data_IF_812591945355
#
_entry.id   IF_812591945355
#
_cell.length_a   1.000
_cell.length_b   1.000
_cell.length_c   1.000
_cell.angle_alpha   90.00
_cell.angle_beta   90.00
_cell.angle_gamma   90.00
#
_symmetry.space_group_name_H-M   'P 1'
#
loop_
_entity.id
_entity.type
_entity.pdbx_description
1 polymer ?
#
# COMPACT_ATOMS: atom_id res chain seq x y z
N UNK A 1 9.60 -6.37 9.38
CA UNK A 1 10.29 -5.46 8.19
C UNK A 1 11.78 -6.28 8.03
N UNK A 2 12.64 -6.97 8.47
CA UNK A 2 13.65 -8.00 8.35
C UNK A 2 12.94 -8.91 7.70
N UNK A 3 12.57 -10.23 8.07
CA UNK A 3 11.70 -10.88 7.63
C UNK A 3 11.22 -10.88 6.32
N UNK A 4 9.96 -9.84 6.23
CA UNK A 4 9.36 -9.65 4.88
C UNK A 4 10.70 -9.52 3.58
N UNK A 5 11.91 -8.73 3.86
CA UNK A 5 12.91 -8.58 3.02
C UNK A 5 12.91 -10.06 2.59
N UNK A 6 13.68 -10.91 3.74
CA UNK A 6 13.82 -12.10 3.40
C UNK A 6 13.14 -13.13 2.58
N UNK A 7 11.90 -13.14 2.88
CA UNK A 7 11.08 -13.90 2.28
C UNK A 7 10.87 -13.18 0.83
N UNK A 8 10.95 -11.91 0.46
CA UNK A 8 10.77 -11.25 -0.66
C UNK A 8 12.24 -11.78 -1.60
N UNK A 9 13.45 -11.64 -1.18
CA UNK A 9 14.42 -12.04 -1.62
C UNK A 9 14.51 -13.12 -2.16
N UNK A 10 14.02 -14.48 -1.28
CA UNK A 10 13.71 -15.80 -1.75
C UNK A 10 12.73 -16.32 -2.26
N UNK A 11 11.77 -15.58 -2.38
CA UNK A 11 10.65 -15.53 -3.75
C UNK A 11 11.19 -14.89 -4.93
N UNK A 12 12.00 -14.30 -5.04
CA UNK A 12 12.32 -13.17 -6.38
C UNK A 12 13.50 -14.74 -6.72
N UNK A 13 14.54 -15.27 -5.82
CA UNK A 13 15.15 -15.66 -6.55
C UNK A 13 14.47 -17.35 -6.88
N UNK A 14 13.93 -17.70 -6.10
CA UNK A 14 12.79 -19.13 -6.48
C UNK A 14 12.30 -18.65 -8.31
N UNK A 15 11.63 -17.71 -8.31
CA UNK A 15 10.52 -17.26 -9.11
C UNK A 15 11.90 -16.67 -10.51
N UNK A 16 12.85 -16.98 -10.58
CA UNK A 16 14.20 -16.52 -11.07
C UNK A 16 14.44 -17.93 -11.28
N UNK A 17 14.79 -18.91 -10.76
CA UNK A 17 15.46 -20.15 -11.10
C UNK A 17 13.97 -21.10 -11.71
N UNK A 18 12.87 -21.29 -11.26
CA UNK A 18 11.95 -21.52 -12.27
C UNK A 18 11.19 -20.73 -13.82
N UNK A 19 11.08 -19.68 -13.40
CA UNK A 19 10.71 -18.86 -14.81
C UNK A 19 12.39 -18.69 -15.62
N UNK A 20 12.99 -18.20 -15.18
CA UNK A 20 14.09 -17.96 -15.74
C UNK A 20 13.68 -15.88 -16.08
N UNK A 21 15.21 -15.21 -15.93
CA UNK A 21 15.02 -13.70 -16.18
C UNK A 21 14.86 -13.60 -17.72
N UNK A 22 15.15 -14.08 -18.70
CA UNK A 22 14.90 -13.81 -20.02
C UNK A 22 13.46 -13.71 -20.23
N UNK A 23 12.56 -15.20 -20.11
CA UNK A 23 11.20 -15.24 -20.23
C UNK A 23 10.74 -13.72 -19.57
N UNK A 24 10.79 -13.57 -18.14
CA UNK A 24 10.44 -12.21 -17.12
C UNK A 24 10.72 -10.80 -18.06
N UNK A 25 11.66 -10.46 -18.68
CA UNK A 25 11.85 -9.66 -19.73
C UNK A 25 11.08 -9.71 -21.24
N UNK A 26 10.47 -11.24 -21.69
CA UNK A 26 10.25 -11.19 -22.95
C UNK A 26 8.77 -11.04 -22.52
N UNK A 27 8.39 -11.42 -21.30
CA UNK A 27 6.58 -11.67 -21.21
C UNK A 27 6.41 -9.95 -21.20
N UNK A 28 7.14 -9.42 -20.08
CA UNK A 28 6.89 -8.08 -19.45
C UNK A 28 6.74 -6.82 -20.94
N UNK A 29 7.77 -7.43 -21.96
CA UNK A 29 7.69 -6.43 -23.14
C UNK A 29 6.50 -6.46 -24.02
N UNK A 30 6.21 -8.05 -24.35
CA UNK A 30 4.94 -8.41 -24.66
C UNK A 30 3.53 -7.82 -24.40
N UNK A 31 3.61 -7.70 -22.56
CA UNK A 31 2.21 -7.73 -22.66
C UNK A 31 2.56 -5.96 -22.51
N UNK A 32 2.76 -5.20 -22.84
CA UNK A 32 3.48 -3.45 -22.45
C UNK A 32 3.01 -3.18 -20.94
N UNK A 33 3.30 -3.88 -20.53
CA UNK A 33 3.65 -3.97 -18.47
C UNK A 33 4.76 -2.98 -18.56
N UNK A 34 5.82 -2.79 -19.09
CA UNK A 34 6.74 -1.55 -18.94
C UNK A 34 6.27 -0.63 -20.28
N UNK A 35 5.39 0.14 -19.93
CA UNK A 35 5.20 1.82 -20.32
C UNK A 35 6.44 2.52 -19.55
N UNK A 36 6.97 1.98 -18.73
CA UNK A 36 8.07 2.75 -18.43
C UNK A 36 8.65 3.88 -18.93
N UNK A 37 8.89 3.79 -20.06
CA UNK A 37 9.65 4.36 -20.93
C UNK A 37 8.39 5.52 -22.49
N UNK A 38 7.89 5.24 -21.99
CA UNK A 38 6.56 5.95 -22.54
C UNK A 38 6.94 7.76 -22.32
N UNK A 39 6.98 8.39 -23.40
CA UNK A 39 7.15 9.75 -23.00
C UNK A 39 5.97 11.13 -23.09
N UNK A 40 4.55 9.98 -23.58
CA UNK A 40 3.48 10.99 -23.80
C UNK A 40 2.81 11.78 -22.65
N UNK A 41 2.67 13.01 -22.64
CA UNK A 41 2.23 13.59 -21.45
C UNK A 41 0.72 12.71 -21.47
N UNK A 42 0.26 12.31 -21.92
CA UNK A 42 -1.42 12.02 -22.15
C UNK A 42 -2.13 10.67 -22.12
N UNK A 43 -0.49 9.28 -21.83
CA UNK A 43 -0.99 8.50 -21.37
C UNK A 43 -0.26 8.15 -19.95
N UNK A 44 -1.80 7.89 -18.77
CA UNK A 44 -1.85 8.32 -17.76
C UNK A 44 -0.95 7.59 -16.71
N UNK A 45 0.78 7.23 -16.94
CA UNK A 45 1.42 6.03 -16.39
C UNK A 45 2.75 6.20 -16.93
N UNK A 46 3.22 7.79 -17.50
CA UNK A 46 4.48 7.75 -17.82
C UNK A 46 5.81 8.18 -16.53
N UNK A 47 6.86 7.91 -17.33
CA UNK A 47 8.29 7.95 -16.56
C UNK A 47 8.21 9.30 -15.44
N UNK A 48 7.68 10.10 -15.99
CA UNK A 48 7.41 11.48 -15.52
C UNK A 48 6.10 11.52 -14.08
N UNK A 49 5.00 11.25 -14.49
CA UNK A 49 4.30 11.15 -13.45
C UNK A 49 4.81 9.95 -11.94
N UNK A 50 5.20 8.88 -12.93
CA UNK A 50 6.07 8.37 -11.56
C UNK A 50 6.81 9.17 -10.42
N UNK A 51 8.25 9.82 -11.70
CA UNK A 51 9.26 10.35 -10.53
C UNK A 51 8.61 11.32 -10.13
N UNK A 52 7.98 12.13 -10.76
CA UNK A 52 7.66 13.72 -9.60
C UNK A 52 6.30 13.27 -9.06
N UNK A 53 4.72 12.10 -9.39
CA UNK A 53 4.70 11.69 -8.11
C UNK A 53 4.83 10.77 -6.86
N UNK A 54 5.92 10.37 -7.37
CA UNK A 54 6.58 9.43 -6.26
C UNK A 54 7.69 10.59 -5.03
N UNK A 55 8.49 10.86 -5.77
CA UNK A 55 9.42 12.02 -5.13
C UNK A 55 8.29 12.95 -3.74
N UNK A 56 7.26 13.35 -4.45
CA UNK A 56 6.40 14.45 -3.89
C UNK A 56 5.43 13.60 -2.69
N UNK A 57 5.46 12.37 -3.07
CA UNK A 57 4.53 11.59 -2.30
C UNK A 57 5.31 11.01 -0.86
N UNK A 58 6.76 10.29 -1.18
CA UNK A 58 7.59 9.94 -0.18
C UNK A 58 8.00 11.17 0.41
N UNK A 59 8.16 12.58 -0.12
CA UNK A 59 8.72 13.61 0.69
C UNK A 59 7.32 14.21 1.47
N UNK A 60 6.50 14.40 1.25
CA UNK A 60 5.34 14.30 2.13
C UNK A 60 5.30 13.05 3.42
N UNK A 61 5.47 11.92 2.70
CA UNK A 61 5.41 10.86 3.96
C UNK A 61 6.83 10.93 4.71
N UNK A 62 7.85 11.42 4.88
CA UNK A 62 8.97 11.48 5.85
C UNK A 62 8.90 13.12 6.42
N UNK A 63 8.54 13.97 5.40
CA UNK A 63 8.44 15.61 6.27
C UNK A 63 7.55 16.29 6.73
N UNK A 64 6.45 15.59 6.85
CA UNK A 64 5.05 16.03 7.41
C UNK A 64 4.78 15.01 8.09
N UNK A 65 4.91 13.78 7.78
CA UNK A 65 3.90 12.78 8.50
C UNK A 65 4.26 12.58 10.11
N UNK A 66 3.77 12.81 10.73
CA UNK A 66 3.49 12.85 12.28
C UNK A 66 4.40 11.71 12.69
N UNK A 67 4.47 10.76 12.53
CA UNK A 67 5.00 9.35 12.75
C UNK A 67 6.47 9.03 12.44
N UNK A 68 6.62 10.22 11.57
CA UNK A 68 8.23 9.90 10.89
C UNK A 68 8.89 11.11 11.70
N UNK A 69 7.89 12.61 11.83
CA UNK A 69 8.68 13.35 12.62
C UNK A 69 9.21 12.76 14.10
N UNK A 70 8.18 12.30 14.68
CA UNK A 70 8.37 11.90 16.18
C UNK A 70 9.22 10.94 16.14
N UNK A 71 9.60 9.88 15.30
CA UNK A 71 10.48 9.19 15.11
C UNK A 71 12.13 9.81 15.24
N UNK A 72 12.03 11.16 14.66
CA UNK A 72 13.15 11.94 14.26
C UNK A 72 13.73 12.23 15.55
N UNK A 73 12.51 12.87 16.64
CA UNK A 73 12.58 13.66 17.98
C UNK A 73 13.31 12.75 19.10
N UNK A 74 13.14 11.33 19.01
CA UNK A 74 13.20 10.34 19.53
C UNK A 74 14.83 10.21 19.52
N UNK A 75 15.52 10.37 18.62
CA UNK A 75 17.09 10.60 18.43
C UNK A 75 17.94 11.59 19.52
N UNK A 76 19.02 10.63 20.05
CA UNK A 76 19.97 12.02 21.04
C UNK A 76 20.33 13.05 20.41
N UNK A 77 20.98 12.96 18.99
CA UNK A 77 21.03 14.15 18.24
C UNK A 77 20.58 14.67 16.67
N UNK A 78 20.92 15.94 16.68
CA UNK A 78 20.31 15.75 15.05
C UNK A 78 21.57 15.19 14.06
N UNK A 79 22.45 14.75 14.31
CA UNK A 79 22.93 13.93 13.30
C UNK A 79 22.83 12.33 13.20
N UNK A 80 22.14 11.85 14.41
CA UNK A 80 21.61 10.43 14.38
C UNK A 80 20.52 10.50 13.83
N UNK A 81 19.33 11.83 13.85
CA UNK A 81 18.91 11.50 13.21
C UNK A 81 18.40 11.29 11.53
N UNK A 82 19.70 12.30 10.97
CA UNK A 82 19.65 12.69 9.84
C UNK A 82 20.31 11.37 9.30
N UNK A 83 21.01 10.35 9.92
CA UNK A 83 21.32 9.33 9.76
C UNK A 83 20.30 7.64 9.61
N UNK A 84 19.62 8.58 10.62
CA UNK A 84 18.38 7.25 10.47
C UNK A 84 17.58 7.57 9.41
N UNK A 85 17.37 8.46 8.68
CA UNK A 85 16.51 9.18 7.36
C UNK A 85 17.62 8.88 6.91
N UNK A 86 18.58 9.06 6.37
CA UNK A 86 19.52 8.54 5.35
C UNK A 86 19.55 6.48 5.00
N UNK A 87 19.73 6.08 6.47
CA UNK A 87 19.84 4.39 6.55
C UNK A 87 18.06 4.00 5.85
N UNK A 88 17.11 4.54 6.30
CA UNK A 88 15.68 4.58 5.73
C UNK A 88 15.59 4.12 4.32
N UNK A 89 16.27 5.38 3.63
CA UNK A 89 16.21 5.42 1.90
C UNK A 89 16.33 3.56 1.40
N UNK A 90 17.56 3.90 1.40
CA UNK A 90 18.07 2.69 0.43
C UNK A 90 17.21 1.17 0.75
N UNK A 91 16.92 1.08 2.27
CA UNK A 91 15.65 -0.05 2.18
C UNK A 91 14.63 0.01 2.35
N UNK A 92 13.80 1.44 1.46
CA UNK A 92 12.92 1.72 0.73
C UNK A 92 13.13 1.23 -0.42
N UNK A 93 14.13 1.12 -1.24
CA UNK A 93 14.26 1.31 -2.65
C UNK A 93 14.63 0.22 -2.72
N UNK A 94 15.47 -1.10 -2.03
CA UNK A 94 15.62 -2.52 -2.44
C UNK A 94 14.14 -2.83 -2.29
N UNK A 95 13.17 -2.54 -0.98
CA UNK A 95 12.11 -3.25 -1.15
C UNK A 95 10.98 -3.04 -2.13
N UNK A 96 11.16 -1.74 -2.55
CA UNK A 96 10.78 -1.63 -3.86
C UNK A 96 11.01 -1.91 -4.91
N UNK A 97 12.22 -2.43 -5.11
CA UNK A 97 12.85 -3.61 -6.50
C UNK A 97 12.41 -4.65 -6.11
N UNK A 98 12.47 -5.52 -5.11
CA UNK A 98 11.85 -6.05 -4.72
C UNK A 98 10.57 -6.83 -5.15
N UNK A 99 9.32 -5.85 -4.49
CA UNK A 99 8.60 -5.84 -5.70
C UNK A 99 7.70 -6.06 -6.58
N UNK A 100 8.46 -4.98 -7.34
CA UNK A 100 8.49 -4.60 -8.58
C UNK A 100 8.70 -5.71 -9.48
N UNK A 101 10.26 -6.41 -9.07
CA UNK A 101 10.25 -7.90 -9.67
C UNK A 101 9.50 -8.46 -9.80
N UNK A 102 9.13 -8.93 -8.33
CA UNK A 102 7.68 -10.12 -7.44
C UNK A 102 6.67 -9.50 -8.83
N UNK A 103 6.44 -8.33 -9.21
CA UNK A 103 5.26 -8.11 -10.07
C UNK A 103 5.36 -8.31 -11.40
N UNK A 104 6.62 -8.33 -11.66
CA UNK A 104 7.07 -8.76 -13.04
C UNK A 104 6.84 -10.15 -13.26
N UNK A 105 7.24 -11.43 -12.49
CA UNK A 105 7.38 -12.84 -12.52
C UNK A 105 6.25 -13.24 -12.47
N UNK A 106 5.24 -12.59 -11.48
CA UNK A 106 3.59 -13.13 -11.13
C UNK A 106 3.11 -12.64 -12.44
N UNK A 107 3.66 -11.32 -12.92
CA UNK A 107 2.89 -11.02 -14.65
C UNK A 107 3.11 -12.31 -15.54
N UNK A 108 4.78 -13.03 -15.58
CA UNK A 108 5.07 -13.35 -16.58
C UNK A 108 4.26 -14.89 -16.53
N UNK A 109 4.00 -15.77 -14.90
CA UNK A 109 3.42 -16.80 -14.29
C UNK A 109 2.53 -16.75 -15.14
N UNK A 110 1.43 -15.87 -14.86
CA UNK A 110 0.06 -16.05 -15.04
C UNK A 110 -0.40 -15.24 -16.22
N UNK A 111 0.59 -15.14 -17.11
CA UNK A 111 0.57 -14.75 -18.87
C UNK A 111 -0.49 -15.32 -19.29
N UNK A 112 -0.57 -16.59 -19.21
CA UNK A 112 -0.91 -17.74 -19.94
C UNK A 112 -2.72 -18.10 -19.77
N UNK A 113 -2.72 -17.98 -18.20
CA UNK A 113 -3.75 -17.56 -17.46
C UNK A 113 -4.26 -17.01 -16.38
N UNK A 114 -5.00 -16.03 -16.28
CA UNK A 114 -5.26 -15.01 -15.66
C UNK A 114 -6.65 -15.68 -14.25
N UNK A 115 -5.81 -15.48 -13.32
CA UNK A 115 -6.76 -16.26 -12.15
C UNK A 115 -7.56 -15.50 -11.55
N UNK A 116 -7.89 -14.36 -12.19
CA UNK A 116 -9.19 -12.97 -12.19
C UNK A 116 -10.15 -13.80 -12.61
N UNK A 117 -9.90 -13.97 -14.18
CA UNK A 117 -10.69 -14.09 -14.76
C UNK A 117 -11.20 -15.06 -15.06
N UNK A 118 -10.70 -16.27 -14.47
CA UNK A 118 -10.72 -17.87 -13.95
C UNK A 118 -11.62 -17.99 -12.87
N UNK A 119 -12.09 -17.18 -12.61
CA UNK A 119 -12.95 -16.66 -10.93
C UNK A 119 -12.18 -17.84 -9.85
N UNK A 120 -11.19 -17.89 -10.22
CA UNK A 120 -9.96 -18.54 -8.66
C UNK A 120 -9.65 -17.25 -8.19
N UNK A 121 -9.55 -16.31 -8.29
CA UNK A 121 -9.74 -14.82 -7.18
C UNK A 121 -10.51 -13.87 -7.47
N UNK A 122 -10.86 -13.52 -6.75
CA UNK A 122 -12.20 -12.38 -6.71
C UNK A 122 -11.36 -11.17 -6.42
N UNK A 123 -10.23 -10.56 -6.55
CA UNK A 123 -9.45 -9.45 -6.00
C UNK A 123 -7.96 -9.67 -6.66
N UNK A 124 -7.50 -8.83 -6.95
CA UNK A 124 -5.98 -8.30 -7.39
C UNK A 124 -5.25 -8.64 -6.14
N UNK A 125 -5.69 -7.93 -5.28
CA UNK A 125 -4.76 -8.19 -3.80
C UNK A 125 -4.38 -9.22 -3.70
N UNK A 126 -5.15 -10.20 -3.89
CA UNK A 126 -5.47 -11.94 -3.70
C UNK A 126 -4.80 -12.28 -4.42
N UNK A 127 -4.09 -11.80 -5.34
CA UNK A 127 -2.71 -12.64 -6.46
C UNK A 127 -1.64 -12.62 -6.17
N UNK A 128 -0.92 -11.85 -5.27
CA UNK A 128 0.33 -11.64 -4.91
C UNK A 128 0.50 -12.82 -3.75
N UNK A 129 -0.50 -12.91 -2.19
CA UNK A 129 -0.20 -13.98 -1.49
C UNK A 129 -0.45 -15.41 -2.73
N UNK A 130 -1.48 -15.49 -3.27
CA UNK A 130 -1.31 -16.56 -4.26
C UNK A 130 -0.62 -17.24 -5.11
N UNK A 131 0.56 -16.01 -5.78
CA UNK A 131 1.63 -16.39 -5.88
C UNK A 131 2.64 -16.80 -5.82
N UNK A 132 2.84 -16.08 -4.56
CA UNK A 132 3.49 -16.80 -3.29
C UNK A 132 3.43 -17.79 -2.70
N UNK A 133 2.15 -18.72 -2.89
CA UNK A 133 2.27 -19.61 -2.25
C UNK A 133 2.14 -21.42 -3.36
N UNK A 134 2.34 -20.25 -4.71
CA UNK A 134 2.46 -21.52 -6.08
C UNK A 134 4.05 -21.47 -5.94
N UNK A 135 4.85 -20.31 -5.85
CA UNK A 135 6.71 -20.51 -5.91
C UNK A 135 6.94 -21.06 -4.27
N UNK A 136 6.17 -21.23 -3.36
CA UNK A 136 7.04 -21.33 -2.43
C UNK A 136 6.60 -22.39 -1.43
N UNK A 137 5.46 -23.36 -2.43
CA UNK A 137 4.44 -24.61 -1.94
C UNK A 137 5.76 -25.44 -1.36
N UNK A 138 6.75 -25.73 -2.40
CA UNK A 138 7.96 -27.25 -2.01
C UNK A 138 8.77 -26.59 -0.69
N UNK A 139 8.71 -25.67 0.10
CA UNK A 139 9.64 -25.47 1.14
C UNK A 139 8.16 -24.84 2.39
N UNK A 140 8.05 -26.04 3.13
CA UNK A 140 7.46 -26.01 4.51
C UNK A 140 7.95 -24.41 5.38
N UNK A 141 7.19 -23.90 6.19
CA UNK A 141 7.28 -22.59 6.63
C UNK A 141 6.97 -21.44 5.98
N UNK A 142 8.22 -21.26 4.85
CA UNK A 142 8.62 -20.34 4.12
C UNK A 142 7.56 -19.03 3.83
N UNK A 143 6.16 -19.73 3.56
CA UNK A 143 4.70 -19.05 3.00
C UNK A 143 4.41 -18.41 4.89
N UNK A 144 4.50 -19.04 5.79
CA UNK A 144 3.88 -18.99 7.42
C UNK A 144 4.61 -17.38 7.58
N UNK A 145 6.25 -17.19 7.48
CA UNK A 145 7.26 -16.57 7.54
C UNK A 145 6.78 -15.48 6.83
N UNK A 146 6.36 -15.32 5.43
CA UNK A 146 5.90 -14.30 4.94
C UNK A 146 4.27 -13.62 5.42
N UNK A 147 3.64 -14.37 5.55
CA UNK A 147 2.16 -13.75 6.06
C UNK A 147 2.46 -13.79 7.35
N UNK A 148 2.94 -14.02 8.44
CA UNK A 148 3.47 -13.85 9.16
C UNK A 148 4.22 -11.68 9.26
N UNK A 149 5.57 -11.95 8.20
CA UNK A 149 6.05 -10.62 8.04
C UNK A 149 5.02 -9.48 7.60
N UNK A 150 3.78 -9.94 6.57
CA UNK A 150 3.06 -9.41 6.11
C UNK A 150 2.38 -8.58 7.44
N UNK A 151 2.00 -9.35 8.39
CA UNK A 151 0.91 -8.93 9.12
C UNK A 151 1.53 -8.27 10.27
N UNK A 152 2.90 -8.78 10.69
CA UNK A 152 4.06 -7.78 11.90
C UNK A 152 4.14 -6.18 10.69
N UNK A 153 4.25 -6.13 9.40
CA UNK A 153 4.46 -4.75 9.01
C UNK A 153 3.30 -4.02 8.90
N UNK A 154 2.13 -4.97 8.53
CA UNK A 154 0.36 -4.10 8.87
C UNK A 154 0.14 -3.53 10.31
N UNK A 155 0.42 -4.26 10.77
CA UNK A 155 0.66 -3.96 12.77
C UNK A 155 1.33 -3.02 13.13
N UNK A 156 2.63 -3.15 12.54
CA UNK A 156 3.63 -1.68 12.63
C UNK A 156 2.83 -0.50 12.24
N UNK A 157 2.39 -0.32 11.00
CA UNK A 157 1.60 0.52 10.48
C UNK A 157 0.59 1.11 10.58
N UNK A 158 0.21 0.58 11.47
CA UNK A 158 -1.89 0.65 12.06
C UNK A 158 -1.01 1.26 13.33
N UNK A 159 -0.20 0.26 14.36
CA UNK A 159 -0.23 1.26 15.49
C UNK A 159 0.53 2.25 15.74
N UNK A 160 1.56 2.73 14.57
CA UNK A 160 2.19 3.80 14.49
C UNK A 160 1.54 4.74 13.86
N UNK A 161 -0.02 4.79 13.40
CA UNK A 161 -0.85 5.17 12.88
C UNK A 161 -2.02 5.95 14.40
N UNK A 162 -2.33 5.02 14.63
CA UNK A 162 -3.33 5.44 16.05
C UNK A 162 -2.63 6.14 16.88
N UNK A 163 -1.13 5.31 17.06
CA UNK A 163 -0.35 6.46 18.15
C UNK A 163 0.25 8.01 17.78
N UNK A 164 0.01 8.26 16.33
CA UNK A 164 0.19 9.65 16.05
C UNK A 164 -1.54 10.58 15.79
N UNK A 165 -2.48 9.55 15.46
CA UNK A 165 -3.54 10.09 15.83
C UNK A 165 -3.92 10.59 17.01
N UNK A 166 -3.61 9.76 18.10
CA UNK A 166 -3.74 10.11 19.58
C UNK A 166 -3.00 11.28 19.86
N UNK A 167 -1.69 11.26 20.03
CA UNK A 167 -0.89 12.59 20.04
C UNK A 167 -0.99 13.55 19.34
N UNK A 168 -1.55 14.12 17.65
CA UNK A 168 -2.30 14.90 17.77
C UNK A 168 -3.65 15.26 17.99
N UNK A 169 -4.31 14.50 18.30
CA UNK A 169 -6.14 14.81 19.44
C UNK A 169 -5.25 15.34 20.56
N UNK A 170 -4.01 14.59 21.40
CA UNK A 170 -3.76 15.09 22.86
C UNK A 170 -3.43 16.66 22.71
N UNK A 171 -1.77 17.02 21.88
CA UNK A 171 -1.18 18.33 21.89
C UNK A 171 -2.16 19.16 20.96
N UNK A 172 -3.06 18.69 19.95
CA UNK A 172 -3.60 20.24 19.13
C UNK A 172 -5.02 19.96 19.48
N UNK A 173 -5.48 19.40 20.07
CA UNK A 173 -7.29 19.57 20.76
C UNK A 173 -6.93 19.60 21.80
N UNK A 174 -6.57 18.52 22.78
CA UNK A 174 -7.04 18.92 24.84
C UNK A 174 -6.05 19.96 25.23
N UNK A 175 -4.74 19.58 24.95
CA UNK A 175 -3.90 20.57 25.59
C UNK A 175 -4.35 22.35 25.28
N UNK A 176 -4.64 22.73 24.23
CA UNK A 176 -5.38 23.95 23.44
C UNK A 176 -6.30 24.12 23.99
N UNK A 177 -7.23 23.45 24.10
CA UNK A 177 -8.78 23.98 24.99
C UNK A 177 -8.96 23.71 26.68
N UNK A 178 -8.03 22.59 27.02
CA UNK A 178 -8.15 22.25 28.20
C UNK A 178 -6.23 22.92 28.84
N UNK A 179 -6.43 24.16 29.42
CA UNK A 179 -4.93 24.66 30.19
C UNK A 179 -4.47 24.18 31.53
N UNK A 180 -5.62 23.28 31.89
CA UNK A 180 -5.25 21.96 33.09
C UNK A 180 -3.62 21.11 32.98
N UNK A 181 -3.08 21.58 33.93
CA UNK A 181 -1.79 20.38 33.88
C UNK A 181 -2.34 19.17 34.20
N UNK A 182 -1.88 18.16 33.08
CA UNK A 182 -2.12 16.72 33.20
C UNK A 182 -1.01 15.98 33.68
N UNK A 183 -1.45 15.27 34.89
CA UNK A 183 0.05 14.55 35.63
C UNK A 183 0.26 13.11 34.31
N UNK A 184 1.69 13.03 34.16
CA UNK A 184 1.63 12.09 33.03
C UNK A 184 1.05 10.73 33.31
N UNK A 185 0.53 10.39 34.05
CA UNK A 185 -0.14 9.09 34.10
C UNK A 185 -1.93 9.23 33.59
N UNK A 186 -2.23 10.60 33.69
CA UNK A 186 -3.49 10.89 33.16
C UNK A 186 -3.50 11.18 31.71
N UNK A 187 -2.11 11.96 30.80
CA UNK A 187 -1.89 11.69 29.68
C UNK A 187 -1.58 10.63 29.11
N UNK A 188 -0.92 9.58 29.49
CA UNK A 188 -0.94 8.07 29.14
C UNK A 188 -2.01 7.68 28.94
N UNK A 189 -2.82 7.44 29.90
CA UNK A 189 -4.38 6.82 29.74
C UNK A 189 -5.41 7.67 29.11
N UNK A 190 -5.57 8.91 28.71
CA UNK A 190 -6.05 9.71 27.92
C UNK A 190 -5.74 9.11 26.56
N UNK A 191 -4.14 9.29 26.43
CA UNK A 191 -4.01 8.76 24.75
C UNK A 191 -4.04 7.65 24.18
N UNK A 192 -4.49 6.57 25.59
CA UNK A 192 -4.49 5.08 24.99
C UNK A 192 -5.85 5.06 24.72
N UNK A 193 -6.42 5.62 26.02
CA UNK A 193 -8.11 5.75 25.77
C UNK A 193 -8.51 6.17 23.70
N UNK A 194 -7.96 7.27 23.26
CA UNK A 194 -8.05 7.85 21.92
C UNK A 194 -7.27 6.97 21.15
N UNK A 195 -6.47 6.13 21.40
CA UNK A 195 -5.88 5.60 20.36
C UNK A 195 -7.11 4.00 20.16
N UNK A 196 -7.80 3.84 21.12
CA UNK A 196 -8.68 2.33 21.30
C UNK A 196 -9.84 2.71 20.76
N UNK A 197 -10.16 4.07 20.96
CA UNK A 197 -11.28 4.52 20.20
C UNK A 197 -11.01 4.48 18.86
N UNK A 198 -10.33 5.41 18.40
CA UNK A 198 -9.93 5.25 16.73
C UNK A 198 -9.52 3.86 16.14
N UNK A 199 -8.57 3.17 16.83
CA UNK A 199 -9.17 1.53 16.57
C UNK A 199 -10.30 1.30 16.12
N UNK A 200 -11.50 1.37 16.76
CA UNK A 200 -12.68 0.90 16.71
C UNK A 200 -13.45 1.22 15.60
N UNK A 201 -13.02 2.53 15.76
CA UNK A 201 -13.34 3.10 14.20
C UNK A 201 -12.33 2.79 13.16
N UNK A 202 -11.83 2.45 13.04
CA UNK A 202 -10.66 1.66 12.02
C UNK A 202 -11.11 0.35 11.82
N UNK A 203 -11.10 -0.68 12.58
CA UNK A 203 -12.13 -1.56 12.12
C UNK A 203 -13.47 -1.67 11.67
N UNK A 204 -14.72 -0.86 11.91
CA UNK A 204 -15.85 -0.22 11.37
C UNK A 204 -15.07 0.20 9.77
N UNK A 205 -14.19 1.06 9.12
CA UNK A 205 -13.75 1.38 8.13
C UNK A 205 -13.56 0.67 7.32
N UNK A 206 -12.71 -0.45 8.02
CA UNK A 206 -12.53 -1.60 7.41
C UNK A 206 -13.52 -2.44 6.61
N UNK A 207 -14.58 -2.67 7.64
CA UNK A 207 -15.91 -3.72 7.53
C UNK A 207 -16.53 -2.79 6.08
N UNK A 208 -16.44 -1.41 5.89
CA UNK A 208 -17.07 -0.43 4.51
C UNK A 208 -15.86 -1.13 3.86
N UNK A 209 -15.06 -0.86 4.14
CA UNK A 209 -13.84 -0.94 2.94
C UNK A 209 -13.88 -2.20 1.68
N UNK A 210 -14.42 -3.27 2.62
CA UNK A 210 -14.68 -4.90 2.15
C UNK A 210 -15.64 -4.51 1.00
N UNK A 211 -17.08 -3.76 1.14
CA UNK A 211 -17.62 -3.59 0.23
C UNK A 211 -17.37 -2.73 -1.26
N UNK A 212 -16.21 -1.95 -1.26
CA UNK A 212 -16.01 -1.25 -1.99
C UNK A 212 -15.53 -2.01 -3.14
N UNK A 213 -15.01 -2.94 -3.35
CA UNK A 213 -14.49 -4.00 -4.39
C UNK A 213 -13.17 -3.67 -4.67
N UNK A 214 -12.99 -4.00 -5.81
CA UNK A 214 -11.49 -4.29 -6.20
C UNK A 214 -10.57 -3.30 -6.62
N UNK A 215 -10.85 -1.65 -6.28
CA UNK A 215 -9.88 -0.62 -6.33
C UNK A 215 -9.53 -0.44 -4.80
N UNK A 216 -9.57 -0.74 -3.73
CA UNK A 216 -9.57 -0.02 -2.82
C UNK A 216 -7.81 0.43 -2.46
N UNK A 217 -6.80 -0.25 -3.14
CA UNK A 217 -5.67 0.44 -3.41
C UNK A 217 -5.76 2.01 -3.86
N UNK A 218 -6.28 1.92 -4.96
CA UNK A 218 -5.82 2.64 -5.96
C UNK A 218 -6.99 4.02 -5.18
N UNK A 219 -8.05 3.76 -4.79
CA UNK A 219 -8.28 4.80 -3.61
C UNK A 219 -7.69 5.38 -2.54
N UNK A 220 -7.35 4.38 -2.04
CA UNK A 220 -6.57 4.86 -0.35
C UNK A 220 -5.54 5.65 -0.97
N UNK A 221 -4.44 5.47 -2.14
CA UNK A 221 -3.45 5.76 -2.49
C UNK A 221 -4.30 7.41 -3.29
N UNK A 222 -4.99 7.51 -3.75
CA UNK A 222 -5.64 8.82 -4.17
C UNK A 222 -6.38 10.09 -3.09
N UNK A 223 -7.01 9.13 -2.24
CA UNK A 223 -6.99 10.18 -0.62
C UNK A 223 -5.83 10.38 -0.15
N UNK A 224 -4.99 9.64 0.39
CA UNK A 224 -3.53 10.02 0.63
C UNK A 224 -2.52 11.20 -0.40
N UNK A 225 -2.84 11.15 -1.13
CA UNK A 225 -1.76 12.22 -1.80
C UNK A 225 -3.04 13.42 -2.62
N UNK A 226 -4.10 12.93 -2.07
CA UNK A 226 -5.21 14.87 -1.99
C UNK A 226 -5.37 15.06 -1.12
N UNK A 227 -4.66 14.24 0.15
CA UNK A 227 -4.58 15.35 1.38
C UNK A 227 -3.09 15.79 1.79
N UNK A 228 -2.04 14.90 1.57
CA UNK A 228 -0.78 14.87 1.70
C UNK A 228 -0.30 15.87 0.91
N UNK A 229 -0.18 16.56 -0.18
CA UNK A 229 -0.37 17.48 -1.36
C UNK A 229 -0.66 18.79 -0.48
N UNK A 230 -1.75 18.99 -0.16
CA UNK A 230 -1.54 20.54 -0.05
C UNK A 230 -1.28 20.48 1.59
N UNK A 231 -0.98 19.85 2.59
CA UNK A 231 -0.18 20.28 3.93
C UNK A 231 1.07 20.02 3.33
N UNK A 232 1.83 19.34 2.58
CA UNK A 232 3.38 19.29 1.66
C UNK A 232 3.50 20.87 1.31
N UNK A 233 2.48 21.36 0.79
CA UNK A 233 2.23 22.54 0.19
C UNK A 233 2.70 23.90 1.17
N UNK A 234 2.02 23.56 2.14
CA UNK A 234 1.77 24.72 2.94
C UNK A 234 3.14 24.85 4.19
N UNK A 235 3.72 23.39 4.50
CA UNK A 235 4.93 23.21 5.27
C UNK A 235 5.88 23.96 4.20
N UNK A 236 6.23 23.51 3.14
CA UNK A 236 6.97 24.27 2.55
C UNK A 236 7.25 25.53 2.46
N UNK A 237 5.58 26.15 2.04
CA UNK A 237 5.44 27.69 1.70
C UNK A 237 6.46 28.49 3.62
N UNK A 238 5.68 27.51 4.42
CA UNK A 238 6.61 28.03 6.07
C UNK A 238 7.63 28.31 6.19
N UNK A 239 8.73 27.09 5.17
CA UNK A 239 10.00 27.03 5.33
C UNK A 239 10.76 27.85 4.52
N UNK A 240 10.48 27.88 3.71
CA UNK A 240 11.07 28.66 2.17
C UNK A 240 10.82 29.93 1.89
N UNK A 241 9.81 30.68 1.92
CA UNK A 241 8.95 31.92 1.93
C UNK A 241 8.87 32.66 3.21
N UNK A 242 9.84 33.11 3.74
CA UNK A 242 9.90 34.56 5.00
C UNK A 242 8.58 35.61 4.91
N UNK A 243 8.16 35.53 3.61
CA UNK A 243 6.83 36.60 3.53
C UNK A 243 6.14 36.00 3.45
N UNK A 244 5.38 34.76 3.68
CA UNK A 244 4.07 34.04 3.58
C UNK A 244 3.53 34.67 5.09
N UNK A 245 1.86 35.31 4.62
CA UNK A 245 1.26 35.47 5.68
C UNK A 245 0.24 34.38 5.90
N UNK A 246 -0.12 34.02 7.24
CA UNK A 246 -1.24 33.24 7.62
C UNK A 246 -2.58 32.70 6.56
N UNK A 247 -3.03 34.27 6.41
CA UNK A 247 -4.12 34.55 5.43
C UNK A 247 -3.49 33.90 3.87
N UNK A 248 -2.62 34.08 3.52
CA UNK A 248 -2.10 33.17 1.96
C UNK A 248 -2.13 31.74 2.41
N UNK A 249 -1.30 31.31 3.58
CA UNK A 249 -1.59 30.03 3.80
C UNK A 249 -2.40 28.95 4.14
N UNK A 250 -3.36 29.98 4.35
CA UNK A 250 -5.12 29.54 4.62
C UNK A 250 -5.81 29.19 3.66
N UNK A 251 -5.71 30.17 2.53
CA UNK A 251 -6.29 30.32 1.53
C UNK A 251 -6.09 29.44 0.38
N UNK A 252 -4.53 29.13 0.81
CA UNK A 252 -3.31 27.80 -0.26
C UNK A 252 -4.12 26.38 0.36
N UNK A 253 -4.28 26.76 1.56
CA UNK A 253 -4.73 25.14 1.95
C UNK A 253 -5.91 24.98 0.86
N UNK A 254 -7.28 25.67 1.79
CA UNK A 254 -8.37 25.75 1.34
C UNK A 254 -8.94 25.72 -0.34
N UNK A 255 -7.95 26.26 -1.27
CA UNK A 255 -8.23 26.32 -2.84
C UNK A 255 -7.17 25.03 -3.13
N UNK A 256 -5.91 24.41 -2.32
CA UNK A 256 -5.84 22.96 -2.89
C UNK A 256 -6.29 21.93 -2.75
N UNK A 257 -7.19 21.98 -1.29
CA UNK A 257 -8.11 20.92 -0.81
C UNK A 257 -9.67 21.13 -2.19
N UNK A 258 -9.57 21.76 -2.32
CA UNK A 258 -10.86 22.16 -3.34
C UNK A 258 -10.84 21.45 -5.04
N UNK A 259 -9.45 22.10 -5.06
CA UNK A 259 -8.99 21.31 -6.03
C UNK A 259 -8.66 19.60 -5.92
N UNK A 260 -8.28 19.22 -5.52
CA UNK A 260 -7.44 17.58 -4.63
C UNK A 260 -8.99 17.20 -5.02
N UNK A 261 -10.50 17.84 -4.43
CA UNK A 261 -11.60 17.22 -4.22
C UNK A 261 -12.24 16.91 -6.23
N UNK A 262 -12.11 18.40 -6.39
CA UNK A 262 -12.36 18.25 -7.69
C UNK A 262 -11.76 17.25 -8.80
N UNK A 263 -10.67 16.84 -8.55
CA UNK A 263 -9.67 16.11 -9.07
C UNK A 263 -10.70 14.36 -9.35
N UNK A 264 -10.89 14.35 -8.01
CA UNK A 264 -11.44 12.75 -7.41
C UNK A 264 -12.94 12.33 -8.27
N UNK A 265 -13.58 13.84 -8.80
CA UNK A 265 -14.83 13.34 -9.93
C UNK A 265 -14.47 13.59 -11.45
N UNK A 266 -12.96 14.04 -11.60
CA UNK A 266 -13.00 13.60 -13.24
C UNK A 266 -12.87 12.37 -13.40
N UNK A 267 -13.23 11.97 -14.75
CA UNK A 267 -13.79 10.69 -15.37
C UNK A 267 -12.34 10.15 -15.45
N UNK A 268 -11.85 9.18 -15.06
CA UNK A 268 -10.53 8.03 -15.02
C UNK A 268 -10.55 7.67 -16.67
N UNK A 269 -9.41 7.64 -17.30
CA UNK A 269 -8.96 6.41 -18.30
C UNK A 269 -8.72 5.24 -17.71
N UNK A 270 -9.79 4.45 -17.43
CA UNK A 270 -8.64 3.31 -17.53
C UNK A 270 -7.76 2.76 -18.05
N UNK A 271 -6.29 2.69 -17.09
CA UNK A 271 -5.28 1.81 -18.10
C UNK A 271 -5.59 1.09 -18.84
N UNK A 272 -5.79 0.16 -19.76
CA UNK A 272 -6.06 -0.98 -20.07
C UNK A 272 -4.77 -1.47 -20.89
N UNK A 273 -4.22 -2.29 -19.75
CA UNK A 273 -3.07 -3.51 -19.49
C UNK A 273 -3.88 -4.49 -20.61
N UNK A 274 -2.77 -4.54 -21.41
CA UNK A 274 -3.28 -5.08 -22.78
C UNK A 274 -4.18 -6.92 -22.16
N UNK A 275 -5.06 -6.84 -23.06
CA UNK A 275 -5.74 -8.13 -22.58
C UNK A 275 -4.97 -9.50 -22.37
N UNK A 276 -4.40 -9.94 -21.26
CA UNK A 276 -4.08 -11.46 -21.02
C UNK A 276 -5.25 -12.37 -21.75
N UNK A 277 -4.41 -13.26 -22.38
CA UNK A 277 -5.09 -14.37 -23.29
C UNK A 277 -5.46 -14.83 -21.98
N UNK A 278 -6.74 -15.40 -22.22
CA UNK A 278 -7.07 -16.79 -21.68
C UNK A 278 -7.53 -18.01 -22.44
N UNK A 279 -6.38 -18.92 -21.95
CA UNK A 279 -7.20 -20.69 -22.68
C UNK A 279 -7.68 -20.95 -21.80
N UNK A 280 -8.88 -22.06 -22.50
CA UNK A 280 -9.74 -22.56 -21.78
C UNK A 280 -9.50 -23.83 -21.09
N UNK A 281 -8.32 -23.98 -21.37
CA UNK A 281 -7.98 -25.03 -19.91
C UNK A 281 -6.72 -24.41 -19.34
N UNK A 282 -6.81 -24.18 -18.08
CA UNK A 282 -6.27 -23.50 -16.94
C UNK A 282 -5.64 -24.40 -15.68
N UNK A 283 -5.01 -25.31 -15.75
CA UNK A 283 -4.94 -26.22 -14.87
C UNK A 283 -3.53 -24.98 -14.10
N UNK A 284 -4.40 -24.56 -12.78
CA UNK A 284 -3.43 -23.86 -11.76
C UNK A 284 -3.57 -24.79 -10.57
N UNK A 285 -2.43 -25.42 -10.15
CA UNK A 285 -2.63 -26.46 -9.28
C UNK A 285 -3.17 -25.53 -7.83
N UNK A 286 -4.77 -25.88 -7.87
CA UNK A 286 -5.81 -25.56 -6.54
C UNK A 286 -5.29 -26.92 -5.83
N UNK A 287 -5.21 -26.67 -4.79
CA UNK A 287 -5.20 -27.95 -4.21
C UNK A 287 -6.80 -27.67 -3.55
N UNK A 288 -6.78 -28.95 -3.28
CA UNK A 288 -8.20 -29.13 -2.58
C UNK A 288 -7.91 -28.82 -1.07
N UNK A 289 -9.01 -27.93 -0.47
CA UNK A 289 -8.82 -28.56 1.08
C UNK A 289 -7.95 -27.47 2.01
N UNK A 290 -8.11 -26.41 2.25
CA UNK A 290 -7.81 -25.78 3.61
C UNK A 290 -8.74 -24.87 4.05
N UNK A 291 -9.64 -25.15 4.19
CA UNK A 291 -10.99 -24.47 4.37
C UNK A 291 -11.92 -25.42 5.42
N UNK A 292 -11.52 -26.04 6.22
CA UNK A 292 -12.27 -26.93 6.98
C UNK A 292 -13.98 -26.22 7.32
N UNK A 293 -14.62 -26.29 6.12
CA UNK A 293 -15.91 -26.28 5.93
C UNK A 293 -16.77 -27.52 4.96
N UNK A 294 -17.25 -28.02 5.88
CA UNK A 294 -17.65 -29.34 5.42
C UNK A 294 -18.53 -29.48 4.46
N UNK A 295 -18.56 -30.29 2.87
CA UNK A 295 -19.20 -30.06 1.50
C UNK A 295 -20.76 -30.46 2.33
N UNK A 296 -22.08 -29.62 2.36
CA UNK A 296 -23.21 -29.74 2.76
C UNK A 296 -23.49 -30.55 1.04
N UNK A 297 -24.60 -31.66 1.37
CA UNK A 297 -24.56 -32.49 0.59
C UNK A 297 -25.35 -32.03 -0.58
N UNK A 298 -24.53 -31.98 -1.80
CA UNK A 298 -25.80 -31.19 -3.47
C UNK A 298 -26.84 -32.98 -3.28
N UNK A 299 -28.29 -32.78 -3.18
CA UNK A 299 -28.94 -33.25 -3.70
C UNK A 299 -28.85 -33.35 -5.21
N UNK A 300 -28.51 -34.39 -6.20
CA UNK A 300 -28.34 -34.66 -7.43
C UNK A 300 -29.91 -34.67 -7.98
N UNK A 301 -30.51 -33.33 -9.15
CA UNK A 301 -31.38 -33.78 -9.60
C UNK A 301 -30.69 -34.16 -11.22
N UNK A 302 -31.28 -35.51 -11.60
CA UNK A 302 -30.80 -36.14 -12.66
C UNK A 302 -31.92 -35.43 -13.56
N UNK A 303 -31.11 -35.53 -14.96
CA UNK A 303 -31.58 -34.77 -16.13
C UNK A 303 -32.52 -35.89 -16.82
N UNK A 304 -33.24 -36.11 -17.06
CA UNK A 304 -33.86 -37.41 -18.74
C UNK A 304 -33.93 -38.56 -17.84
N UNK A 305 -35.10 -39.20 -18.05
CA UNK A 305 -35.81 -40.25 -19.03
C UNK A 305 -37.28 -39.92 -19.13
N UNK A 306 -37.97 -39.80 -20.37
CA UNK A 306 -39.24 -39.88 -20.68
C UNK A 306 -40.35 -39.17 -20.26
#
# INVERSE_FOLDING_TARGET
>A
MLVMYLTLAVAVLKATATIGMKNMVESASRTQRSTIFELDPSSGTTIWSHLFGSTFSFFALYAVNHAQVHRCLTCKTLDDAKWAVWMSFPGQLIFLILCALLGLYMGAFYENCDPVKAKIVEDYQKMTPLFMQDILSDTPGLMGLFLAGIFSATLSTVSSGLNSIAMVIFEDCIRVYFTTKFKEEQERVLSQVISVIFGFICLEMTFLASKVGEEVLATALHLHGGISGPILGVFTLGMLVPWANEKGALAGILGSFGVSIALLFLPREKTSTGPLKCVSNCHIRTFPNITGVAPLPTTTVDPKTT
#
